data_IF_121164954549
#
_entry.id   IF_121164954549
#
_cell.length_a   1.000
_cell.length_b   1.000
_cell.length_c   1.000
_cell.angle_alpha   90.00
_cell.angle_beta   90.00
_cell.angle_gamma   90.00
#
_symmetry.space_group_name_H-M   'P 1'
#
loop_
_entity.id
_entity.type
_entity.pdbx_description
1 polymer ?
#
# COMPACT_ATOMS: atom_id res chain seq x y z
N UNK A 1 -14.95 -44.80 -16.21
CA UNK A 1 -15.27 -43.82 -17.33
C UNK A 1 -15.66 -42.27 -16.56
N UNK A 2 -16.36 -42.52 -15.12
CA UNK A 2 -16.67 -40.79 -14.36
C UNK A 2 -15.21 -40.52 -14.34
N UNK A 3 -14.47 -41.06 -13.43
CA UNK A 3 -13.13 -41.21 -12.75
C UNK A 3 -12.21 -39.90 -14.24
N UNK A 4 -12.01 -40.64 -15.35
CA UNK A 4 -10.89 -40.07 -16.31
C UNK A 4 -11.87 -39.38 -16.81
N UNK A 5 -13.95 -38.71 -16.72
CA UNK A 5 -13.92 -37.50 -17.55
C UNK A 5 -13.32 -36.22 -16.01
N UNK A 6 -13.63 -36.79 -14.82
CA UNK A 6 -13.69 -36.00 -13.46
C UNK A 6 -12.02 -35.21 -13.70
N UNK A 7 -10.93 -35.95 -13.94
CA UNK A 7 -9.52 -35.59 -13.89
C UNK A 7 -9.11 -34.98 -15.41
N UNK A 8 -9.99 -34.95 -16.70
CA UNK A 8 -10.07 -34.32 -17.60
C UNK A 8 -10.59 -33.21 -17.45
N UNK A 9 -11.49 -33.05 -16.93
CA UNK A 9 -11.93 -31.57 -16.18
C UNK A 9 -11.12 -30.91 -15.29
N UNK A 10 -10.41 -31.81 -14.33
CA UNK A 10 -9.27 -31.25 -13.29
C UNK A 10 -8.23 -30.97 -14.03
N UNK A 11 -7.41 -31.44 -15.06
CA UNK A 11 -6.61 -31.44 -15.72
C UNK A 11 -6.33 -29.73 -16.63
N UNK A 12 -8.39 -29.45 -17.16
CA UNK A 12 -8.53 -27.53 -17.91
C UNK A 12 -8.16 -27.25 -16.89
N UNK A 13 -9.10 -27.26 -15.26
CA UNK A 13 -9.51 -26.17 -14.52
C UNK A 13 -7.74 -25.78 -14.32
N UNK A 14 -6.54 -26.95 -14.10
CA UNK A 14 -5.48 -26.47 -13.55
C UNK A 14 -4.56 -25.73 -14.42
N UNK A 15 -5.07 -25.89 -15.97
CA UNK A 15 -4.47 -24.95 -17.06
C UNK A 15 -5.36 -23.21 -16.55
N UNK A 16 -6.95 -23.47 -16.41
CA UNK A 16 -7.54 -22.36 -16.44
C UNK A 16 -6.58 -21.16 -15.00
N UNK A 17 -5.99 -22.23 -14.02
CA UNK A 17 -5.50 -21.86 -13.12
C UNK A 17 -4.19 -21.28 -12.88
N UNK A 18 -3.31 -21.83 -14.16
CA UNK A 18 -1.90 -21.48 -14.47
C UNK A 18 -2.34 -20.30 -15.24
N UNK A 19 -2.93 -20.68 -16.54
CA UNK A 19 -2.97 -18.96 -16.94
C UNK A 19 -3.60 -17.48 -16.31
N UNK A 20 -4.40 -18.38 -14.84
CA UNK A 20 -4.52 -16.76 -14.15
C UNK A 20 -3.05 -16.30 -13.89
N UNK A 21 -2.16 -17.07 -13.51
CA UNK A 21 -1.33 -17.19 -12.28
C UNK A 21 -0.21 -16.81 -13.41
N UNK A 22 -0.11 -16.53 -14.46
CA UNK A 22 0.79 -16.31 -15.76
C UNK A 22 -0.23 -14.59 -15.93
N UNK A 23 -1.26 -14.63 -15.98
CA UNK A 23 -1.63 -13.27 -16.31
C UNK A 23 -1.21 -12.34 -15.31
N UNK A 24 -1.16 -12.81 -13.84
CA UNK A 24 -0.76 -11.99 -12.35
C UNK A 24 0.90 -11.66 -12.56
N UNK A 25 1.24 -12.85 -13.14
CA UNK A 25 3.06 -12.51 -12.90
C UNK A 25 3.34 -11.67 -14.02
N UNK A 26 2.92 -11.07 -14.89
CA UNK A 26 3.30 -10.55 -16.15
C UNK A 26 3.07 -9.33 -15.81
N UNK A 27 1.36 -9.00 -14.97
CA UNK A 27 1.35 -7.58 -14.77
C UNK A 27 2.26 -7.20 -13.41
N UNK A 28 2.37 -8.13 -12.75
CA UNK A 28 3.43 -7.82 -11.16
C UNK A 28 4.92 -7.44 -11.46
N UNK A 29 5.34 -8.13 -12.79
CA UNK A 29 6.39 -7.84 -13.39
C UNK A 29 6.88 -6.51 -13.40
N UNK A 30 5.63 -5.95 -14.55
CA UNK A 30 5.83 -4.42 -14.45
C UNK A 30 5.44 -3.51 -13.10
N UNK A 31 4.84 -4.12 -12.24
CA UNK A 31 4.78 -3.41 -11.07
C UNK A 31 6.09 -3.03 -10.66
N UNK A 32 6.91 -4.33 -10.36
CA UNK A 32 8.41 -4.42 -9.58
C UNK A 32 9.24 -3.67 -10.52
N UNK A 33 9.23 -3.57 -11.86
CA UNK A 33 9.90 -2.85 -12.29
C UNK A 33 9.21 -0.97 -12.40
N UNK A 34 8.17 -0.77 -11.94
CA UNK A 34 7.89 0.91 -11.66
C UNK A 34 8.72 0.80 -10.45
N UNK A 35 8.07 -0.33 -9.09
CA UNK A 35 8.44 0.09 -8.06
C UNK A 35 10.10 0.45 -7.97
N UNK A 36 10.80 -0.27 -8.90
CA UNK A 36 12.34 -0.03 -8.73
C UNK A 36 12.57 1.86 -8.87
N UNK A 37 11.61 1.68 -10.16
CA UNK A 37 11.76 2.80 -10.77
C UNK A 37 11.56 4.34 -9.66
N UNK A 38 10.39 4.40 -8.78
CA UNK A 38 10.16 4.91 -7.55
C UNK A 38 11.25 4.98 -6.80
N UNK A 39 11.77 3.63 -6.37
CA UNK A 39 13.18 3.65 -5.77
C UNK A 39 14.32 4.76 -5.98
N UNK A 40 14.60 4.38 -7.50
CA UNK A 40 15.85 5.12 -7.87
C UNK A 40 15.23 6.53 -7.71
N UNK A 41 14.55 7.09 -8.33
CA UNK A 41 14.16 8.50 -8.03
C UNK A 41 13.90 8.90 -6.77
N UNK A 42 13.66 8.17 -5.61
CA UNK A 42 13.48 8.89 -4.59
C UNK A 42 15.48 8.74 -4.05
N UNK A 43 15.99 8.32 -4.33
CA UNK A 43 17.20 8.19 -3.62
C UNK A 43 18.10 8.98 -4.50
N UNK A 44 17.28 9.06 -5.75
CA UNK A 44 18.31 10.99 -6.89
C UNK A 44 17.33 12.06 -5.92
N UNK A 45 16.37 11.64 -5.27
CA UNK A 45 15.69 13.43 -4.62
C UNK A 45 16.41 13.96 -3.75
N UNK A 46 17.28 12.48 -2.85
CA UNK A 46 17.52 13.09 -1.25
C UNK A 46 18.94 13.71 -1.61
N UNK A 47 19.68 13.75 -2.98
CA UNK A 47 20.80 14.14 -2.93
C UNK A 47 20.77 16.06 -3.22
N UNK A 48 21.54 16.13 -1.93
CA UNK A 48 21.86 17.63 -1.82
C UNK A 48 21.85 18.70 -2.92
N UNK A 49 22.28 17.89 -4.20
CA UNK A 49 22.54 18.61 -5.68
C UNK A 49 21.08 18.99 -6.28
N UNK A 50 20.65 18.20 -5.74
CA UNK A 50 18.67 18.98 -6.37
C UNK A 50 18.28 20.20 -5.78
N UNK A 51 17.94 21.02 -6.35
CA UNK A 51 16.85 22.33 -5.74
C UNK A 51 15.33 21.98 -5.93
N UNK A 52 14.49 22.92 -5.72
CA UNK A 52 13.34 22.41 -4.98
C UNK A 52 12.60 22.04 -6.73
N UNK A 53 12.66 22.52 -7.47
CA UNK A 53 12.10 22.50 -9.01
C UNK A 53 12.60 20.84 -9.68
N UNK A 54 13.78 20.61 -8.80
CA UNK A 54 14.03 19.56 -9.64
C UNK A 54 13.52 18.11 -8.92
N UNK A 55 13.66 18.66 -7.42
CA UNK A 55 12.77 17.75 -6.44
C UNK A 55 11.11 17.53 -6.98
N UNK A 56 10.28 18.40 -7.56
CA UNK A 56 9.31 18.68 -8.02
C UNK A 56 9.14 17.62 -9.60
N UNK A 57 9.89 17.52 -10.15
CA UNK A 57 10.16 17.25 -11.42
C UNK A 57 10.44 15.54 -11.31
N UNK A 58 11.29 15.43 -10.06
CA UNK A 58 10.94 13.95 -9.83
C UNK A 58 10.09 13.40 -9.10
N UNK A 59 9.07 14.05 -8.53
CA UNK A 59 7.85 13.54 -7.46
C UNK A 59 6.73 13.63 -8.41
N UNK A 60 6.87 13.98 -10.34
CA UNK A 60 5.60 14.28 -10.73
C UNK A 60 6.21 13.40 -11.42
N UNK A 61 7.30 12.54 -11.64
CA UNK A 61 7.59 10.90 -12.59
C UNK A 61 7.39 10.17 -11.43
N UNK A 62 7.27 10.14 -10.17
CA UNK A 62 6.99 9.11 -8.75
C UNK A 62 5.22 9.31 -8.97
N UNK A 63 4.59 10.27 -8.92
CA UNK A 63 3.09 10.37 -9.05
C UNK A 63 2.48 9.77 -10.32
N UNK A 64 3.19 9.89 -11.58
CA UNK A 64 2.85 9.06 -12.89
C UNK A 64 2.66 8.03 -12.72
N UNK A 65 3.86 7.00 -11.98
CA UNK A 65 4.45 5.69 -12.13
C UNK A 65 3.67 4.75 -10.97
N UNK A 66 3.04 6.13 -9.82
CA UNK A 66 1.92 5.34 -9.32
C UNK A 66 0.20 5.37 -9.50
N UNK A 67 -0.01 6.30 -10.01
CA UNK A 67 -1.25 6.27 -11.04
C UNK A 67 -0.73 4.75 -12.30
N UNK A 68 0.34 4.60 -12.69
CA UNK A 68 0.07 3.63 -13.52
C UNK A 68 -0.07 2.12 -12.60
N UNK A 69 0.75 2.06 -11.35
CA UNK A 69 0.37 0.59 -10.96
C UNK A 69 -0.96 0.59 -10.37
N UNK A 70 -1.82 1.91 -9.98
CA UNK A 70 -3.11 2.21 -9.31
C UNK A 70 -4.17 1.54 -10.63
N UNK A 71 -3.39 1.85 -11.74
CA UNK A 71 -3.90 1.90 -13.35
C UNK A 71 -4.01 -0.34 -13.91
N UNK A 72 -3.04 -0.41 -13.42
CA UNK A 72 -2.16 -2.06 -13.68
C UNK A 72 -3.53 -2.68 -12.39
N UNK A 73 -3.27 -2.26 -11.57
CA UNK A 73 -4.27 -2.89 -10.01
C UNK A 73 -5.60 -3.23 -10.49
N UNK A 74 -6.44 -2.01 -11.25
CA UNK A 74 -7.41 -2.23 -11.12
C UNK A 74 -8.29 -2.35 -13.04
N UNK A 75 -7.31 -2.43 -13.63
CA UNK A 75 -7.45 -3.27 -15.49
C UNK A 75 -6.93 -4.50 -15.44
N UNK A 76 -6.27 -5.12 -14.95
CA UNK A 76 -5.92 -6.68 -15.24
C UNK A 76 -6.65 -7.29 -15.03
N UNK A 77 -7.28 -7.64 -16.02
CA UNK A 77 -8.68 -8.74 -15.83
C UNK A 77 -8.31 -10.02 -16.56
N UNK A 78 -9.19 -11.55 -15.61
CA UNK A 78 -8.67 -12.71 -16.52
C UNK A 78 -10.30 -13.08 -16.15
N UNK A 79 -11.22 -13.10 -17.92
CA UNK A 79 -12.19 -13.70 -17.63
C UNK A 79 -13.24 -12.47 -17.52
N UNK A 80 -12.72 -11.06 -17.70
CA UNK A 80 -13.93 -10.00 -17.03
C UNK A 80 -13.88 -10.15 -15.47
N UNK A 81 -12.96 -10.78 -14.77
CA UNK A 81 -12.71 -10.41 -13.39
C UNK A 81 -11.06 -9.81 -13.32
N UNK A 82 -11.56 -9.16 -12.37
CA UNK A 82 -9.87 -8.33 -11.97
C UNK A 82 -9.15 -9.32 -10.80
N UNK A 83 -7.73 -9.09 -11.34
CA UNK A 83 -7.36 -10.27 -10.56
C UNK A 83 -5.99 -9.52 -9.23
N UNK A 84 -6.02 -8.04 -9.52
CA UNK A 84 -4.93 -7.49 -8.96
C UNK A 84 -5.53 -6.55 -8.14
N UNK A 85 -7.16 -6.43 -7.85
CA UNK A 85 -7.41 -5.90 -6.68
C UNK A 85 -7.69 -6.06 -5.00
N UNK A 86 -7.57 -7.09 -5.00
CA UNK A 86 -7.55 -7.56 -4.06
C UNK A 86 -8.71 -8.42 -3.60
N UNK A 87 -9.70 -8.30 -4.86
CA UNK A 87 -10.83 -9.02 -4.38
C UNK A 87 -10.72 -10.68 -4.87
N UNK A 88 -9.73 -11.05 -5.82
CA UNK A 88 -9.49 -12.42 -6.35
C UNK A 88 -9.44 -13.51 -5.01
N UNK A 89 -10.01 -14.38 -5.09
CA UNK A 89 -9.73 -15.53 -3.88
C UNK A 89 -10.40 -16.21 -4.76
N UNK A 90 -10.28 -17.59 -5.78
CA UNK A 90 -10.74 -18.35 -6.31
C UNK A 90 -10.50 -20.21 -5.78
N UNK A 91 -11.04 -20.98 -5.40
CA UNK A 91 -10.80 -22.38 -5.70
C UNK A 91 -10.71 -23.14 -7.07
N UNK A 92 -9.73 -23.81 -7.27
CA UNK A 92 -9.35 -24.37 -8.76
C UNK A 92 -9.64 -25.91 -8.58
N UNK A 93 -11.09 -26.89 -8.84
CA UNK A 93 -10.73 -27.83 -8.52
C UNK A 93 -9.90 -28.91 -9.51
N UNK A 94 -8.78 -29.20 -8.94
CA UNK A 94 -7.78 -30.08 -9.55
C UNK A 94 -7.88 -31.38 -9.09
N UNK A 95 -8.32 -32.21 -8.37
CA UNK A 95 -8.81 -33.79 -8.61
C UNK A 95 -10.08 -34.17 -8.81
N UNK A 96 -10.30 -35.08 -9.13
CA UNK A 96 -11.76 -35.81 -9.22
C UNK A 96 -12.82 -36.32 -7.74
N UNK A 97 -12.03 -36.12 -6.75
CA UNK A 97 -12.49 -35.79 -5.28
C UNK A 97 -12.89 -34.27 -4.81
N UNK A 98 -14.14 -34.03 -4.39
CA UNK A 98 -14.40 -32.39 -4.32
C UNK A 98 -13.67 -31.72 -3.20
N UNK A 99 -12.49 -32.30 -1.95
CA UNK A 99 -11.24 -31.70 -1.36
C UNK A 99 -10.20 -31.92 -2.24
N UNK A 100 -10.48 -32.16 -3.46
CA UNK A 100 -9.09 -31.45 -4.54
C UNK A 100 -8.97 -30.66 -5.07
N UNK A 101 -8.59 -29.49 -4.37
CA UNK A 101 -9.23 -28.09 -4.71
C UNK A 101 -7.50 -27.45 -4.49
N UNK A 102 -7.17 -26.24 -5.25
CA UNK A 102 -6.05 -25.38 -5.31
C UNK A 102 -7.06 -24.15 -4.97
N UNK A 103 -6.25 -22.81 -4.18
CA UNK A 103 -7.17 -21.82 -3.80
C UNK A 103 -5.83 -20.55 -4.67
N UNK A 104 -6.00 -19.81 -5.36
CA UNK A 104 -5.37 -18.42 -5.88
C UNK A 104 -5.79 -17.36 -5.01
N UNK A 105 -5.41 -16.94 -3.93
CA UNK A 105 -5.29 -15.64 -3.20
C UNK A 105 -4.51 -14.38 -3.76
N UNK A 106 -4.68 -13.53 -5.04
CA UNK A 106 -4.04 -12.44 -5.46
C UNK A 106 -4.25 -10.96 -4.32
N UNK A 107 -3.43 -10.80 -3.87
CA UNK A 107 -3.21 -9.43 -2.89
C UNK A 107 -3.69 -8.50 -3.91
N UNK A 108 -4.39 -7.27 -3.41
CA UNK A 108 -3.71 -6.39 -4.18
C UNK A 108 -2.99 -5.16 -4.02
N UNK A 109 -2.65 -4.78 -5.55
CA UNK A 109 -1.42 -3.84 -5.65
C UNK A 109 -1.45 -2.19 -6.07
N UNK A 110 -2.32 -2.38 -5.56
CA UNK A 110 -2.71 -0.70 -5.55
C UNK A 110 -1.82 -0.06 -4.65
N UNK A 111 -1.83 0.95 -4.75
CA UNK A 111 -0.72 1.80 -4.49
C UNK A 111 -1.15 2.53 -2.84
N UNK A 112 -2.51 2.18 -2.22
CA UNK A 112 -2.66 2.31 -1.22
C UNK A 112 -2.41 1.26 -0.41
N UNK A 113 -2.50 -0.20 -0.75
CA UNK A 113 -2.37 -1.47 -0.32
C UNK A 113 -0.44 -2.18 0.07
N UNK A 114 0.36 -1.36 -1.06
CA UNK A 114 1.99 -1.25 -0.82
C UNK A 114 2.02 -0.40 0.00
N UNK A 115 1.16 0.83 0.65
CA UNK A 115 1.91 1.89 1.40
C UNK A 115 2.47 2.79 0.83
N UNK A 116 2.21 3.06 -0.15
CA UNK A 116 2.62 3.90 -1.23
C UNK A 116 2.17 5.36 -0.79
N UNK A 117 1.07 5.40 -0.29
CA UNK A 117 0.40 6.73 -0.36
C UNK A 117 0.78 7.84 0.80
N UNK A 118 1.80 7.66 0.58
CA UNK A 118 3.15 9.04 1.64
C UNK A 118 2.45 10.44 1.16
N UNK A 119 0.97 10.87 1.39
CA UNK A 119 1.14 12.47 1.09
C UNK A 119 -0.10 12.82 0.60
N UNK A 120 -1.29 12.42 0.76
CA UNK A 120 -2.41 12.56 0.55
C UNK A 120 -3.04 12.92 1.51
N UNK A 121 -3.56 13.09 2.92
CA UNK A 121 -4.61 13.42 3.26
C UNK A 121 -6.33 13.09 2.93
N UNK A 122 -6.12 11.86 3.15
CA UNK A 122 -7.58 11.25 3.86
C UNK A 122 -7.48 10.03 4.93
N UNK A 123 -6.34 9.93 5.92
CA UNK A 123 -6.65 9.52 6.91
C UNK A 123 -7.49 9.32 7.79
N UNK A 124 -8.77 8.88 7.67
CA UNK A 124 -9.81 8.74 8.56
C UNK A 124 -9.36 8.36 9.47
N UNK A 125 -9.12 9.02 10.73
CA UNK A 125 -8.92 8.40 11.95
C UNK A 125 -8.08 7.12 11.96
N UNK A 126 -6.82 6.70 11.96
CA UNK A 126 -6.15 5.67 11.92
C UNK A 126 -5.52 5.50 13.53
N UNK A 127 -5.66 5.33 14.64
CA UNK A 127 -5.38 5.05 16.14
C UNK A 127 -3.86 4.95 15.83
N UNK A 128 -3.23 4.51 14.87
CA UNK A 128 -1.63 4.31 15.33
C UNK A 128 -1.18 5.38 14.05
N UNK A 129 -0.46 6.23 14.63
CA UNK A 129 0.12 7.15 13.59
C UNK A 129 1.76 6.14 13.58
N UNK A 130 1.79 5.78 12.07
CA UNK A 130 3.35 5.45 11.91
C UNK A 130 4.20 6.42 10.82
N UNK A 131 5.16 7.02 11.44
CA UNK A 131 5.91 7.78 10.79
C UNK A 131 7.04 7.30 10.25
N UNK A 132 6.55 7.59 8.91
CA UNK A 132 7.57 7.33 7.83
C UNK A 132 7.66 8.55 7.17
N UNK A 133 8.72 9.12 7.37
CA UNK A 133 9.72 9.98 6.74
C UNK A 133 9.29 11.57 5.85
N UNK A 134 7.74 11.69 6.40
CA UNK A 134 7.58 12.97 5.34
C UNK A 134 6.99 13.92 6.42
N UNK A 135 6.46 15.22 5.92
CA UNK A 135 6.00 16.65 6.82
C UNK A 135 4.98 15.77 8.06
N UNK A 136 5.11 15.90 8.88
CA UNK A 136 4.24 15.68 10.17
C UNK A 136 2.56 16.46 9.52
N UNK A 137 1.87 16.24 9.45
CA UNK A 137 0.51 16.76 9.01
C UNK A 137 -0.31 16.27 11.13
N UNK A 138 0.01 17.16 11.28
CA UNK A 138 -0.38 16.83 12.75
C UNK A 138 -2.09 17.08 12.92
N UNK A 139 -3.03 16.11 12.62
CA UNK A 139 -4.17 16.22 12.65
C UNK A 139 -4.53 16.69 13.77
N UNK A 140 -5.03 17.54 14.23
CA UNK A 140 -5.17 18.05 15.54
C UNK A 140 -5.08 17.26 16.47
N UNK A 141 -4.21 17.05 17.98
CA UNK A 141 -4.28 16.05 19.09
C UNK A 141 -4.60 16.67 20.04
N UNK A 142 -6.48 15.83 19.99
CA UNK A 142 -6.84 16.76 21.14
C UNK A 142 -6.64 16.18 22.60
N UNK A 143 -6.85 17.30 23.46
CA UNK A 143 -6.21 17.38 24.78
C UNK A 143 -6.62 15.69 25.38
N UNK A 144 -5.54 14.89 26.15
CA UNK A 144 -5.44 13.95 26.58
C UNK A 144 -5.43 13.18 25.48
N UNK A 145 -5.11 13.00 24.28
CA UNK A 145 -4.81 11.57 23.87
C UNK A 145 -3.29 11.68 23.30
N UNK A 146 -2.55 12.10 24.05
CA UNK A 146 -1.36 11.81 23.98
C UNK A 146 -0.64 12.05 25.66
N UNK A 147 -0.17 10.88 26.11
CA UNK A 147 0.42 11.11 27.49
C UNK A 147 1.87 10.38 27.60
N UNK A 148 2.68 11.32 28.05
CA UNK A 148 3.92 11.13 28.65
C UNK A 148 4.39 11.11 29.76
N UNK A 149 4.65 9.71 30.23
CA UNK A 149 4.92 9.43 31.73
C UNK A 149 3.41 9.58 32.62
N UNK A 150 2.71 9.57 32.42
CA UNK A 150 1.46 9.40 32.82
C UNK A 150 0.82 11.31 32.90
N UNK A 151 1.53 11.86 32.36
CA UNK A 151 1.20 13.47 31.94
C UNK A 151 0.13 13.80 30.28
N UNK A 152 -0.86 13.93 30.77
CA UNK A 152 -1.37 14.57 29.72
C UNK A 152 -0.72 15.80 28.83
N UNK A 153 -0.36 15.59 27.81
CA UNK A 153 -0.01 17.08 26.64
C UNK A 153 -1.10 17.85 26.63
N UNK A 154 -1.16 19.12 26.52
CA UNK A 154 -1.98 19.66 26.04
C UNK A 154 -2.59 19.60 24.22
N UNK A 155 -3.61 20.18 24.20
CA UNK A 155 -4.12 19.93 22.09
C UNK A 155 -3.02 20.93 21.76
N UNK A 156 -2.37 19.99 20.68
CA UNK A 156 -2.00 20.10 19.71
C UNK A 156 -2.64 20.94 18.67
N UNK A 157 -2.85 22.08 18.03
CA UNK A 157 -3.80 22.13 16.87
C UNK A 157 -2.84 22.32 15.18
N UNK A 158 -3.79 22.08 14.47
CA UNK A 158 -3.27 21.61 12.65
C UNK A 158 -2.49 22.64 11.84
N UNK A 159 -2.17 24.06 12.93
CA UNK A 159 -1.69 24.95 12.57
C UNK A 159 0.00 25.47 13.36
N UNK A 160 -0.09 24.49 14.14
CA UNK A 160 1.42 24.67 14.75
C UNK A 160 2.38 24.00 14.42
N UNK A 161 3.88 24.72 14.56
CA UNK A 161 4.99 24.23 13.65
C UNK A 161 5.52 23.08 14.80
N UNK A 162 6.40 22.21 14.23
CA UNK A 162 7.07 21.44 15.75
C UNK A 162 7.63 22.04 16.15
N UNK A 163 8.52 23.23 15.96
CA UNK A 163 9.32 24.11 16.94
C UNK A 163 7.95 24.23 18.27
N UNK A 164 6.75 24.85 17.95
CA UNK A 164 5.33 24.80 19.34
C UNK A 164 5.19 23.40 19.23
N UNK A 165 5.13 22.26 18.88
CA UNK A 165 4.85 20.96 19.41
C UNK A 165 5.66 20.49 20.53
N UNK A 166 7.22 21.07 20.09
CA UNK A 166 8.21 20.76 21.30
C UNK A 166 8.17 21.70 22.08
N UNK A 167 8.10 22.78 22.40
CA UNK A 167 7.73 23.85 23.44
C UNK A 167 6.64 23.70 24.42
N UNK A 168 5.43 22.72 23.88
CA UNK A 168 4.38 22.36 24.72
C UNK A 168 4.74 21.00 25.35
N UNK A 169 5.25 20.06 24.78
CA UNK A 169 5.77 18.87 25.10
C UNK A 169 6.56 19.20 26.23
N UNK A 170 7.76 20.68 26.00
CA UNK A 170 8.79 20.36 26.82
C UNK A 170 8.24 21.44 28.25
N UNK A 171 6.90 22.21 28.37
CA UNK A 171 6.40 22.59 29.35
C UNK A 171 5.47 21.72 30.20
N UNK A 172 5.12 20.80 29.47
CA UNK A 172 4.28 20.32 30.06
C UNK A 172 4.51 19.04 30.99
N UNK A 173 5.94 18.74 30.19
CA UNK A 173 6.75 17.43 30.71
C UNK A 173 7.50 18.03 31.97
N UNK A 174 7.97 19.07 32.01
CA UNK A 174 9.39 19.47 32.92
C UNK A 174 8.27 20.08 34.44
N UNK A 175 6.82 20.01 34.30
CA UNK A 175 6.45 20.07 35.54
C UNK A 175 6.16 19.06 36.30
N UNK A 176 6.82 17.82 36.13
CA UNK A 176 6.89 17.17 36.67
C UNK A 176 8.44 17.05 37.98
N UNK A 177 8.25 17.01 38.56
CA UNK A 177 9.13 17.47 39.77
C UNK A 177 8.97 17.39 40.86
#
# INVERSE_FOLDING_TARGET
ESQVRGLNMAIRNANDAISVAQTAEGSLSEVSDMLQRIRELSLQSVNGANNDADRASLDAEVQALKAEIDRISSTTTFNAQTILDGSFNKNFQIGYNASETFTIDLKSVATEALGLNLGGDTQAASTNPTVIGGRFAVAAVDAGDMVIDGQEVGSLTAAQDIGDAIEIINRDVSTVT
#
